data_IF_571490885827
#
_entry.id   IF_571490885827
#
_cell.length_a   1.000
_cell.length_b   1.000
_cell.length_c   1.000
_cell.angle_alpha   90.00
_cell.angle_beta   90.00
_cell.angle_gamma   90.00
#
_symmetry.space_group_name_H-M   'P 1'
#
loop_
_entity.id
_entity.type
_entity.pdbx_description
1 polymer ?
#
# COMPACT_ATOMS: atom_id res chain seq x y z
N UNK A 1 8.67 -7.40 -17.22
CA UNK A 1 8.26 -7.78 -15.67
C UNK A 1 7.52 -9.22 -15.41
N UNK A 2 7.70 -10.17 -15.12
CA UNK A 2 7.39 -11.28 -15.40
C UNK A 2 5.61 -11.15 -14.65
N UNK A 3 5.24 -10.34 -14.03
CA UNK A 3 3.86 -9.94 -12.95
C UNK A 3 2.92 -9.69 -13.91
N UNK A 4 3.57 -8.89 -15.66
CA UNK A 4 2.66 -8.34 -16.45
C UNK A 4 2.42 -9.11 -17.09
N UNK A 5 2.96 -10.48 -17.56
CA UNK A 5 2.29 -11.28 -18.39
C UNK A 5 1.11 -12.24 -17.66
N UNK A 6 0.85 -12.17 -16.57
CA UNK A 6 -0.06 -13.20 -15.93
C UNK A 6 -1.60 -12.58 -15.60
N UNK A 7 -1.62 -10.90 -15.93
CA UNK A 7 -2.73 -9.55 -15.96
C UNK A 7 -3.07 -9.27 -17.23
N UNK A 8 -4.85 -9.44 -17.50
CA UNK A 8 -5.16 -8.94 -18.78
C UNK A 8 -5.38 -7.28 -18.24
N UNK A 9 -4.16 -6.36 -18.71
CA UNK A 9 -4.08 -5.32 -19.03
C UNK A 9 -5.00 -4.26 -19.62
N UNK A 10 -5.84 -3.27 -19.18
CA UNK A 10 -7.48 -3.16 -20.46
C UNK A 10 -6.97 -1.18 -20.19
N UNK A 11 -6.03 -0.82 -20.91
CA UNK A 11 -6.33 0.76 -21.09
C UNK A 11 -7.67 1.63 -21.70
N UNK A 12 -8.04 2.47 -21.30
CA UNK A 12 -8.97 3.32 -21.39
C UNK A 12 -8.81 4.90 -21.48
N UNK A 13 -9.34 6.08 -21.82
CA UNK A 13 -8.92 7.16 -21.95
C UNK A 13 -10.31 7.59 -21.07
N UNK A 14 -10.34 8.74 -20.24
CA UNK A 14 -10.92 8.79 -19.16
C UNK A 14 -10.92 10.15 -19.12
N UNK A 15 -11.73 11.21 -18.86
CA UNK A 15 -11.90 12.41 -18.84
C UNK A 15 -12.26 12.65 -17.07
N UNK A 16 -11.05 13.35 -16.37
CA UNK A 16 -10.75 13.53 -15.03
C UNK A 16 -11.92 15.17 -14.29
N UNK A 17 -12.85 14.56 -13.91
CA UNK A 17 -13.01 16.26 -13.34
C UNK A 17 -12.20 17.16 -12.32
N UNK A 18 -11.69 17.93 -12.30
CA UNK A 18 -10.49 18.68 -12.03
C UNK A 18 -11.02 19.88 -11.32
N UNK A 19 -12.57 19.96 -11.18
CA UNK A 19 -12.80 20.96 -10.61
C UNK A 19 -12.51 20.92 -8.84
N UNK A 20 -12.09 21.95 -8.67
CA UNK A 20 -11.70 22.25 -6.93
C UNK A 20 -12.94 22.28 -5.84
N UNK A 21 -14.14 22.23 -6.61
CA UNK A 21 -15.11 22.14 -5.38
C UNK A 21 -15.75 20.65 -5.49
N UNK A 22 -15.54 20.38 -6.95
CA UNK A 22 -16.18 18.74 -6.99
C UNK A 22 -15.28 17.27 -6.41
N UNK A 23 -14.96 16.98 -5.29
CA UNK A 23 -13.97 16.12 -5.00
C UNK A 23 -14.08 14.86 -5.42
N UNK A 24 -13.11 14.49 -5.80
CA UNK A 24 -12.91 12.86 -6.38
C UNK A 24 -13.77 12.10 -4.77
N UNK A 25 -14.03 10.98 -5.40
CA UNK A 25 -14.47 9.94 -4.34
C UNK A 25 -12.72 9.88 -2.95
N UNK A 26 -12.08 9.88 -3.88
CA UNK A 26 -10.61 9.23 -3.16
C UNK A 26 -9.97 11.15 -2.20
N UNK A 27 -10.91 11.92 -2.47
CA UNK A 27 -10.48 13.24 -1.42
C UNK A 27 -11.75 13.38 -0.75
N UNK A 28 -12.78 12.87 -0.73
CA UNK A 28 -13.87 12.79 0.65
C UNK A 28 -13.33 12.62 1.79
N UNK A 29 -13.89 13.00 2.95
CA UNK A 29 -14.25 12.62 4.07
C UNK A 29 -14.68 10.98 4.50
N UNK A 30 -13.87 10.70 5.41
CA UNK A 30 -14.29 9.35 5.72
C UNK A 30 -15.14 8.82 5.69
N UNK A 31 -15.57 7.11 5.29
CA UNK A 31 -16.62 6.80 5.10
C UNK A 31 -16.76 5.16 3.98
N UNK A 32 -17.50 4.20 3.96
CA UNK A 32 -17.28 2.73 3.40
C UNK A 32 -16.79 3.31 2.16
N UNK A 33 -17.79 4.21 1.02
CA UNK A 33 -17.57 4.32 -0.24
C UNK A 33 -16.39 5.22 -0.66
N UNK A 34 -15.63 5.82 0.57
CA UNK A 34 -13.78 6.16 0.06
C UNK A 34 -12.80 5.34 0.83
N UNK A 35 -13.50 4.40 1.75
CA UNK A 35 -12.26 3.01 2.30
C UNK A 35 -12.17 2.28 1.00
N UNK A 36 -13.65 1.83 0.47
CA UNK A 36 -13.52 0.97 -0.73
C UNK A 36 -13.27 1.17 -1.94
N UNK A 37 -12.71 2.57 -2.38
CA UNK A 37 -12.41 3.47 -3.13
C UNK A 37 -11.03 3.01 -3.39
N UNK A 38 -10.12 3.44 -2.05
CA UNK A 38 -8.91 2.96 -2.09
C UNK A 38 -8.27 1.92 -2.10
N UNK A 39 -9.00 1.01 -1.25
CA UNK A 39 -9.28 -0.45 -1.05
C UNK A 39 -8.93 -1.38 -2.87
N UNK A 40 -9.95 -0.52 -3.99
CA UNK A 40 -9.86 -0.57 -4.95
C UNK A 40 -8.42 -1.02 -6.11
N UNK A 41 -7.83 0.30 -5.30
CA UNK A 41 -6.59 1.10 -5.93
C UNK A 41 -5.34 0.27 -5.08
N UNK A 42 -5.39 -0.70 -4.53
CA UNK A 42 -4.84 -1.96 -4.24
C UNK A 42 -4.01 -1.87 -2.63
N UNK A 43 -4.45 -0.74 -2.00
CA UNK A 43 -3.58 0.05 -0.64
C UNK A 43 -3.38 -1.08 0.60
N UNK A 44 -4.26 -2.44 0.40
CA UNK A 44 -4.06 -3.48 1.00
C UNK A 44 -3.54 -4.53 0.38
N UNK A 45 -2.75 -4.60 -0.40
CA UNK A 45 -2.18 -5.38 -1.42
C UNK A 45 -1.08 -6.42 -0.27
N UNK A 46 -1.13 -7.86 -0.65
CA UNK A 46 -0.25 -8.86 -0.56
C UNK A 46 0.73 -8.69 -0.89
N UNK A 47 2.04 -9.33 0.53
CA UNK A 47 2.94 -9.76 -0.74
C UNK A 47 3.19 -11.17 -1.42
N UNK A 48 3.54 -10.44 -2.72
CA UNK A 48 3.48 -11.49 -3.93
C UNK A 48 4.68 -12.24 -3.68
N UNK A 49 4.67 -13.73 -4.58
CA UNK A 49 5.61 -14.53 -4.64
C UNK A 49 5.87 -14.46 -6.12
N UNK A 50 7.43 -14.25 -5.95
CA UNK A 50 8.07 -14.38 -7.67
C UNK A 50 8.48 -15.90 -7.37
N UNK A 51 7.98 -16.57 -8.62
CA UNK A 51 9.12 -18.17 -8.28
C UNK A 51 10.66 -17.63 -9.15
N UNK A 52 11.33 -18.52 -8.29
CA UNK A 52 12.66 -18.50 -8.51
C UNK A 52 13.41 -18.18 -9.73
N UNK A 53 12.56 -19.01 -11.16
CA UNK A 53 13.09 -19.06 -12.31
C UNK A 53 12.61 -17.21 -13.10
N UNK A 54 11.81 -16.66 -12.38
CA UNK A 54 11.50 -15.56 -12.84
C UNK A 54 12.24 -14.39 -12.21
N UNK A 55 12.96 -14.73 -11.05
CA UNK A 55 13.43 -13.88 -10.42
C UNK A 55 14.20 -12.71 -10.93
N UNK A 56 15.60 -13.12 -11.95
CA UNK A 56 16.34 -12.44 -12.54
C UNK A 56 15.44 -11.64 -13.08
N UNK A 57 14.58 -11.75 -13.84
CA UNK A 57 13.68 -11.41 -14.84
C UNK A 57 12.81 -9.76 -13.92
N UNK A 58 12.74 -10.23 -12.87
CA UNK A 58 11.72 -9.50 -11.84
C UNK A 58 12.67 -8.42 -10.81
N UNK A 59 14.00 -8.18 -11.08
CA UNK A 59 15.52 -7.86 -10.62
C UNK A 59 15.42 -8.33 -9.10
N UNK A 60 15.63 -9.49 -9.09
CA UNK A 60 15.55 -9.91 -7.72
C UNK A 60 16.71 -10.35 -7.70
N UNK A 61 17.62 -10.22 -6.29
CA UNK A 61 19.02 -11.34 -6.24
C UNK A 61 18.90 -12.50 -5.32
N UNK A 62 19.79 -13.06 -5.42
CA UNK A 62 19.75 -14.61 -4.34
C UNK A 62 19.83 -14.24 -2.78
N UNK A 63 20.29 -12.92 -2.44
CA UNK A 63 19.92 -12.84 -1.06
C UNK A 63 19.04 -12.06 -0.87
N UNK A 64 17.71 -11.64 -1.39
CA UNK A 64 16.45 -11.54 -0.80
C UNK A 64 15.67 -12.92 -0.53
N UNK A 65 14.32 -12.24 0.82
CA UNK A 65 14.10 -13.07 1.88
C UNK A 65 12.87 -14.00 0.35
N UNK A 66 13.16 -15.16 1.19
CA UNK A 66 12.88 -16.71 0.27
C UNK A 66 11.28 -17.04 1.32
N UNK A 67 10.82 -17.73 0.71
CA UNK A 67 9.71 -18.89 1.96
C UNK A 67 10.93 -19.65 1.38
N UNK A 68 9.87 -20.78 2.54
CA UNK A 68 10.75 -22.16 2.71
C UNK A 68 10.58 -22.95 1.62
N UNK A 69 11.26 -24.04 1.17
CA UNK A 69 11.21 -25.24 -0.38
C UNK A 69 9.80 -26.14 0.09
N UNK A 70 10.15 -26.55 1.58
CA UNK A 70 8.39 -26.74 1.90
C UNK A 70 7.38 -26.12 1.62
N UNK A 71 7.16 -24.98 0.97
CA UNK A 71 6.13 -23.82 1.53
C UNK A 71 6.00 -23.77 -0.19
N UNK A 72 6.66 -24.37 -0.87
CA UNK A 72 6.72 -23.99 -1.95
C UNK A 72 7.19 -22.67 -3.21
N UNK A 73 8.70 -22.34 -2.02
CA UNK A 73 9.80 -21.48 -2.25
C UNK A 73 9.60 -20.62 -3.21
N UNK A 74 10.49 -19.76 -3.82
CA UNK A 74 10.28 -18.12 -4.25
C UNK A 74 10.36 -17.00 -3.52
N UNK A 75 10.42 -16.22 -4.23
CA UNK A 75 10.79 -15.12 -3.38
C UNK A 75 9.65 -13.79 -2.71
N UNK A 76 9.50 -13.68 -1.35
CA UNK A 76 8.62 -12.57 -1.38
C UNK A 76 9.05 -11.12 -1.71
N UNK A 77 7.91 -10.70 -2.35
CA UNK A 77 8.55 -9.75 -2.57
C UNK A 77 7.21 -8.62 -2.77
N UNK A 78 7.37 -6.80 -3.01
CA UNK A 78 6.46 -6.15 -2.56
C UNK A 78 6.25 -5.50 -3.95
N UNK A 79 5.13 -5.43 -4.51
CA UNK A 79 4.96 -4.36 -6.02
C UNK A 79 4.76 -2.52 -4.99
N UNK A 80 5.99 -1.60 -6.00
CA UNK A 80 5.96 -0.78 -5.28
C UNK A 80 5.64 0.31 -5.38
N UNK A 81 4.66 0.36 -6.45
CA UNK A 81 3.82 1.70 -6.50
C UNK A 81 2.52 1.02 -5.29
N UNK A 82 1.94 -0.01 -5.06
CA UNK A 82 1.39 -0.66 -4.40
C UNK A 82 1.54 -0.16 -2.60
N UNK A 83 2.86 -0.37 -2.74
CA UNK A 83 3.66 0.51 -1.30
C UNK A 83 3.40 1.85 -1.36
N UNK A 84 3.51 2.46 -2.16
CA UNK A 84 3.84 4.19 -2.26
C UNK A 84 1.86 4.28 -1.79
N UNK A 85 1.08 3.48 -2.95
CA UNK A 85 -0.44 3.79 -2.21
C UNK A 85 -1.12 3.33 -1.21
N UNK A 86 -0.22 2.42 -0.45
CA UNK A 86 -0.62 2.02 0.81
C UNK A 86 -0.35 2.68 1.85
N UNK A 87 0.97 3.76 1.77
CA UNK A 87 1.64 4.82 2.56
C UNK A 87 0.74 5.99 2.19
N UNK A 88 0.13 6.77 1.15
CA UNK A 88 -0.28 7.75 0.83
C UNK A 88 -1.87 7.39 1.32
N UNK A 89 -2.42 6.39 1.65
CA UNK A 89 -3.98 6.41 2.41
C UNK A 89 -3.79 6.32 3.59
N UNK A 90 -2.50 5.69 3.95
CA UNK A 90 -2.06 5.65 5.40
C UNK A 90 -2.27 7.23 6.15
N UNK A 91 -1.61 8.19 5.42
CA UNK A 91 -0.73 9.67 5.50
C UNK A 91 -2.62 10.17 5.49
N UNK A 92 -3.37 10.29 4.76
CA UNK A 92 -4.80 10.15 4.39
C UNK A 92 -6.05 9.95 5.39
N UNK A 93 -5.50 8.60 5.95
CA UNK A 93 -6.27 8.15 7.20
C UNK A 93 -5.68 8.88 8.57
N UNK A 94 -4.78 9.40 8.62
CA UNK A 94 -3.41 9.17 9.96
C UNK A 94 -3.65 11.16 9.80
N UNK A 95 -4.36 11.74 8.39
CA UNK A 95 -4.19 13.28 9.18
C UNK A 95 -5.35 13.58 9.87
N UNK A 96 -4.59 15.25 10.43
CA UNK A 96 -5.24 15.72 11.75
C UNK A 96 -7.01 15.46 11.44
N UNK A 97 -7.40 15.86 10.44
CA UNK A 97 -8.65 15.92 10.21
C UNK A 97 -9.77 14.76 10.04
N UNK A 98 -8.80 13.19 9.86
CA UNK A 98 -9.36 11.72 9.79
C UNK A 98 -8.98 10.82 11.01
N UNK A 99 -7.90 11.15 11.47
CA UNK A 99 -6.95 10.40 12.65
C UNK A 99 -7.86 10.01 13.90
N UNK A 100 -8.76 10.62 14.48
CA UNK A 100 -9.54 10.29 15.43
C UNK A 100 -10.38 8.88 14.76
N UNK A 101 -11.64 9.16 13.73
CA UNK A 101 -12.24 8.40 12.88
C UNK A 101 -11.62 6.52 12.73
N UNK A 102 -10.48 6.87 12.10
CA UNK A 102 -9.62 5.82 12.05
C UNK A 102 -9.24 4.94 13.12
N UNK A 103 -8.61 5.52 14.02
CA UNK A 103 -8.30 5.52 15.55
C UNK A 103 -9.41 4.17 16.07
N UNK A 104 -10.65 4.80 16.42
CA UNK A 104 -11.72 4.60 16.86
C UNK A 104 -12.28 3.39 15.89
N UNK A 105 -11.99 3.21 15.18
CA UNK A 105 -12.25 1.83 14.17
C UNK A 105 -11.55 0.74 14.62
N UNK A 106 -10.13 1.50 14.74
CA UNK A 106 -8.78 -0.07 15.46
C UNK A 106 -8.80 -1.22 14.22
N UNK A 107 -9.12 -0.92 13.15
CA UNK A 107 -8.87 -1.57 11.90
C UNK A 107 -7.55 -1.33 11.41
N UNK A 108 -6.84 -2.23 10.21
CA UNK A 108 -5.87 -1.97 9.46
C UNK A 108 -4.77 -1.65 9.95
N UNK A 109 -3.91 -0.58 9.79
CA UNK A 109 -2.80 -0.14 11.14
C UNK A 109 -2.85 0.33 11.88
N UNK A 110 -4.33 0.62 12.21
CA UNK A 110 -4.38 1.42 13.74
C UNK A 110 -5.04 0.24 14.97
N UNK A 111 -5.04 -1.49 14.51
CA UNK A 111 -4.75 -2.11 15.25
C UNK A 111 -3.63 -2.09 16.18
N UNK A 112 -2.42 -1.37 15.51
CA UNK A 112 -0.88 -1.62 15.79
C UNK A 112 -0.93 -0.17 17.36
N UNK A 113 0.09 -0.05 17.79
CA UNK A 113 0.81 0.96 18.74
C UNK A 113 1.26 2.15 17.57
N UNK A 114 1.04 3.76 18.67
CA UNK A 114 0.50 4.62 17.58
C UNK A 114 2.33 4.83 17.21
N UNK A 115 3.28 4.13 17.60
CA UNK A 115 4.28 4.02 16.79
C UNK A 115 4.96 3.36 15.26
N UNK A 116 4.21 2.53 15.59
CA UNK A 116 4.12 1.82 14.10
C UNK A 116 3.18 2.89 13.28
N UNK A 117 2.43 2.98 13.34
CA UNK A 117 1.43 4.43 12.58
C UNK A 117 2.35 5.04 12.05
N UNK A 118 3.36 6.20 13.48
CA UNK A 118 4.00 7.08 12.72
C UNK A 118 5.71 6.66 11.77
N UNK A 119 5.83 5.57 11.76
CA UNK A 119 6.75 5.15 10.80
C UNK A 119 6.33 5.73 9.87
N UNK A 120 5.37 5.51 9.09
CA UNK A 120 4.72 5.62 7.97
C UNK A 120 4.22 7.02 7.25
N UNK A 121 4.76 8.15 8.24
CA UNK A 121 4.89 9.52 8.59
C UNK A 121 6.17 10.03 7.78
N UNK A 122 6.74 9.39 7.51
CA UNK A 122 8.97 9.48 8.08
C UNK A 122 8.92 9.34 9.01
N UNK A 123 10.11 8.52 9.60
CA UNK A 123 10.88 8.44 10.63
C UNK A 123 11.03 9.28 11.78
N UNK A 124 10.04 9.01 12.48
CA UNK A 124 10.37 9.53 14.00
C UNK A 124 11.34 8.94 15.07
N UNK A 125 12.34 10.10 14.69
CA UNK A 125 13.56 10.08 16.08
C UNK A 125 12.93 10.20 17.37
N UNK A 126 12.70 9.36 18.52
CA UNK A 126 12.25 9.76 19.42
C UNK A 126 13.59 10.46 19.95
N UNK A 127 15.06 10.49 19.82
CA UNK A 127 16.08 11.05 20.62
C UNK A 127 16.51 11.91 19.14
N UNK A 128 16.55 13.31 19.74
CA UNK A 128 17.44 14.42 19.09
C UNK A 128 18.61 14.76 20.08
N UNK A 129 19.31 13.27 20.14
CA UNK A 129 20.49 13.84 21.01
C UNK A 129 21.41 12.57 21.04
N UNK A 130 21.05 11.13 20.45
CA UNK A 130 21.83 9.96 19.93
C UNK A 130 22.53 10.45 18.78
#
# INVERSE_FOLDING_TARGET
SPMLDEVDIRYSTVQFDGTFMNLSIYAQPPGSGVDEAWLALGTNYRQVIVPENQAEAAGLSPGQVKRREDQGGGYITNVEALHHLHCLNLLRQSSHWYYEHYKEQGEGAFVNDEDIVLIHHGKFDPDPTA
#
